data_IF_244811243462
#
_entry.id   IF_244811243462
#
_cell.length_a   1.000
_cell.length_b   1.000
_cell.length_c   1.000
_cell.angle_alpha   90.00
_cell.angle_beta   90.00
_cell.angle_gamma   90.00
#
_symmetry.space_group_name_H-M   'P 1'
#
loop_
_entity.id
_entity.type
_entity.pdbx_description
1 polymer ?
#
# COMPACT_ATOMS: atom_id res chain seq x y z
N UNK A 1 3.60 29.33 20.44
CA UNK A 1 2.41 28.85 20.48
C UNK A 1 2.19 28.12 19.13
N UNK A 2 2.38 28.26 17.71
CA UNK A 2 2.02 28.01 17.02
C UNK A 2 1.82 26.78 16.43
N UNK A 3 3.57 25.86 16.46
CA UNK A 3 3.79 25.04 16.12
C UNK A 3 3.52 23.73 16.60
N UNK A 4 3.32 23.63 18.02
CA UNK A 4 2.68 22.19 18.51
C UNK A 4 0.65 22.79 18.62
N UNK A 5 0.33 23.21 18.45
CA UNK A 5 -1.04 22.91 17.69
C UNK A 5 -1.30 22.70 15.91
N UNK A 6 -0.64 23.45 15.49
CA UNK A 6 -0.26 22.73 14.34
C UNK A 6 -0.19 21.21 14.25
N UNK A 7 1.14 20.78 14.80
CA UNK A 7 1.56 19.46 14.67
C UNK A 7 0.34 18.74 15.44
N UNK A 8 -0.45 19.08 16.77
CA UNK A 8 -1.02 18.74 16.96
C UNK A 8 -2.64 17.85 16.40
N UNK A 9 -3.33 19.34 15.47
CA UNK A 9 -4.39 19.37 14.44
C UNK A 9 -3.51 17.78 13.51
N UNK A 10 -2.32 18.35 13.09
CA UNK A 10 -1.70 17.37 12.11
C UNK A 10 -2.16 15.72 12.03
N UNK A 11 -1.45 15.58 13.40
CA UNK A 11 -1.51 14.15 14.30
C UNK A 11 -2.90 13.77 14.39
N UNK A 12 -3.86 14.49 14.86
CA UNK A 12 -5.11 13.83 15.19
C UNK A 12 -5.70 13.62 13.68
N UNK A 13 -5.21 14.52 12.80
CA UNK A 13 -6.15 14.11 11.30
C UNK A 13 -5.77 13.07 10.65
N UNK A 14 -4.55 12.49 11.50
CA UNK A 14 -3.88 11.08 10.15
C UNK A 14 -4.32 10.18 11.08
N UNK A 15 -4.55 10.35 12.37
CA UNK A 15 -5.19 9.06 13.28
C UNK A 15 -6.51 9.04 12.83
N UNK A 16 -7.24 10.22 13.05
CA UNK A 16 -8.63 9.49 12.67
C UNK A 16 -8.67 9.09 11.18
N UNK A 17 -7.97 10.08 10.32
CA UNK A 17 -7.52 9.09 8.66
C UNK A 17 -6.58 7.67 9.03
N UNK A 18 -6.42 7.29 9.61
CA UNK A 18 -5.81 5.71 9.75
C UNK A 18 -6.68 5.05 10.00
N UNK A 19 -7.31 5.15 11.25
CA UNK A 19 -8.51 4.96 12.49
C UNK A 19 -9.52 4.01 11.11
N UNK A 20 -10.27 5.21 10.68
CA UNK A 20 -10.85 5.02 9.48
C UNK A 20 -10.36 4.04 8.16
N UNK A 21 -9.66 4.40 7.50
CA UNK A 21 -8.77 3.69 6.76
C UNK A 21 -8.96 1.95 7.77
N UNK A 22 -8.76 2.11 8.15
CA UNK A 22 -8.50 0.31 9.36
C UNK A 22 -10.00 -0.24 9.32
N UNK A 23 -10.72 0.76 9.65
CA UNK A 23 -12.38 0.50 9.87
C UNK A 23 -12.71 0.16 8.98
N UNK A 24 -12.73 1.05 7.53
CA UNK A 24 -13.37 1.07 6.24
C UNK A 24 -12.96 -0.18 4.96
N UNK A 25 -11.68 -0.26 5.49
CA UNK A 25 -10.45 -1.19 4.42
C UNK A 25 -10.91 -2.45 4.44
N UNK A 26 -10.83 -3.48 3.38
CA UNK A 26 -10.92 -5.12 3.64
C UNK A 26 -9.40 -5.30 3.83
N UNK A 27 -9.09 -6.46 4.84
CA UNK A 27 -7.55 -6.79 5.30
C UNK A 27 -6.93 -6.70 3.64
N UNK A 28 -5.62 -6.39 3.76
CA UNK A 28 -4.87 -7.02 2.36
C UNK A 28 -4.73 -8.16 1.84
N UNK A 29 -5.23 -8.75 0.57
CA UNK A 29 -5.05 -9.58 0.19
C UNK A 29 -3.21 -10.22 -0.52
N UNK A 30 -2.68 -10.59 0.13
CA UNK A 30 -1.52 -10.50 -0.31
C UNK A 30 -1.39 -11.58 -2.32
N UNK A 31 -2.09 -12.39 -2.17
CA UNK A 31 -2.24 -13.39 -3.30
C UNK A 31 -3.14 -12.18 -4.48
N UNK A 32 -3.57 -11.28 -4.23
CA UNK A 32 -4.23 -10.15 -4.93
C UNK A 32 -3.47 -8.85 -5.14
N UNK A 33 -2.23 -9.22 -4.71
CA UNK A 33 -1.10 -8.06 -5.15
C UNK A 33 -1.31 -7.57 -6.35
N UNK A 34 -1.65 -6.37 -6.77
CA UNK A 34 -1.66 -5.77 -8.36
C UNK A 34 -0.39 -5.53 -8.84
N UNK A 35 0.29 -6.04 -10.34
CA UNK A 35 1.51 -5.47 -10.30
C UNK A 35 1.58 -4.31 -9.98
N UNK A 36 2.74 -3.67 -9.54
CA UNK A 36 3.54 -2.86 -8.94
C UNK A 36 3.87 -1.54 -9.84
N UNK A 37 3.07 -1.68 -11.11
CA UNK A 37 3.74 -1.01 -12.40
C UNK A 37 4.41 -1.84 -13.44
N UNK A 38 4.39 -2.22 -14.53
CA UNK A 38 5.09 -2.76 -15.39
C UNK A 38 4.76 -1.79 -16.59
N UNK A 39 5.15 -0.38 -16.94
CA UNK A 39 4.60 0.10 -17.74
C UNK A 39 5.78 -0.34 -18.80
N UNK A 40 5.39 -1.22 -19.93
CA UNK A 40 5.92 -1.80 -21.41
C UNK A 40 6.97 -2.82 -21.07
N UNK A 41 7.38 -3.45 -19.85
CA UNK A 41 8.77 -4.25 -19.89
C UNK A 41 8.53 -5.32 -20.67
N UNK A 42 6.92 -6.37 -20.46
CA UNK A 42 7.11 -7.20 -20.55
C UNK A 42 7.55 -8.17 -19.23
N UNK A 43 7.62 -7.63 -17.72
CA UNK A 43 7.55 -8.02 -16.36
C UNK A 43 6.73 -9.41 -15.95
N UNK A 44 7.06 -10.53 -15.56
CA UNK A 44 6.19 -11.30 -15.25
C UNK A 44 5.95 -10.93 -13.89
N UNK A 45 5.06 -11.74 -13.64
CA UNK A 45 4.22 -10.89 -11.83
C UNK A 45 5.37 -11.66 -10.87
N UNK A 46 5.82 -10.80 -9.76
CA UNK A 46 6.34 -11.54 -8.66
C UNK A 46 5.55 -10.96 -7.89
N UNK A 47 5.48 -12.60 -7.07
CA UNK A 47 4.68 -12.83 -5.43
C UNK A 47 5.03 -13.95 -5.13
N UNK A 48 5.72 -15.09 -5.63
CA UNK A 48 6.26 -16.46 -5.10
C UNK A 48 7.55 -16.19 -5.93
N UNK A 49 8.65 -17.45 -5.08
CA UNK A 49 9.42 -17.97 -5.39
C UNK A 49 9.73 -18.79 -6.69
N UNK A 50 8.51 -19.15 -7.09
CA UNK A 50 8.28 -19.69 -8.05
C UNK A 50 7.34 -18.99 -9.51
N UNK A 51 7.28 -17.92 -9.26
CA UNK A 51 6.35 -16.97 -10.08
C UNK A 51 7.28 -16.71 -11.61
N UNK A 52 8.32 -16.80 -11.98
CA UNK A 52 8.85 -16.69 -13.08
C UNK A 52 8.76 -18.39 -13.99
N UNK A 53 8.46 -18.55 -15.03
CA UNK A 53 8.19 -19.62 -15.76
C UNK A 53 9.80 -19.61 -16.63
N UNK A 54 10.58 -20.72 -16.83
CA UNK A 54 11.48 -20.99 -17.77
C UNK A 54 11.20 -21.21 -18.74
N UNK A 55 11.89 -19.93 -19.46
CA UNK A 55 11.79 -19.74 -21.04
C UNK A 55 12.83 -20.48 -21.75
N UNK A 56 12.16 -22.06 -22.19
CA UNK A 56 12.71 -22.29 -23.30
C UNK A 56 12.65 -21.97 -24.53
#
# INVERSE_FOLDING_TARGET
MSRWVTAGIALLGLTAFMAWDLAASEPPNIYRAPPLIALGSGAAASGAHCAALPSD
#
